data_IF_094361027890
#
_entry.id   IF_094361027890
#
_cell.length_a   1.000
_cell.length_b   1.000
_cell.length_c   1.000
_cell.angle_alpha   90.00
_cell.angle_beta   90.00
_cell.angle_gamma   90.00
#
_symmetry.space_group_name_H-M   'P 1'
#
loop_
_entity.id
_entity.type
_entity.pdbx_description
1 polymer ?
#
# COMPACT_ATOMS: atom_id res chain seq x y z
N UNK A 1 -4.89 0.60 1.64
CA UNK A 1 -4.34 0.45 2.90
C UNK A 1 -4.75 0.38 4.40
N UNK A 2 -6.31 -0.19 4.81
CA UNK A 2 -6.72 -0.13 6.36
C UNK A 2 -6.08 0.05 7.30
N UNK A 3 -6.31 1.42 7.82
CA UNK A 3 -6.01 1.84 9.25
C UNK A 3 -7.10 2.95 9.77
N UNK A 4 -6.92 2.24 11.22
CA UNK A 4 -7.60 2.80 11.95
C UNK A 4 -7.41 4.30 12.27
N UNK A 5 -8.41 5.67 12.49
CA UNK A 5 -7.90 7.12 12.73
C UNK A 5 -8.53 7.14 13.94
N UNK A 6 -8.22 7.54 15.07
CA UNK A 6 -9.03 7.91 16.06
C UNK A 6 -8.69 9.43 16.40
N UNK A 7 -9.91 10.29 16.40
CA UNK A 7 -10.16 11.46 16.93
C UNK A 7 -10.66 11.48 18.04
N UNK A 8 -10.11 12.84 18.79
CA UNK A 8 -10.98 12.73 20.57
C UNK A 8 -10.47 13.93 20.84
N UNK A 9 -11.63 14.61 21.39
CA UNK A 9 -11.70 15.96 22.17
C UNK A 9 -12.27 16.24 22.95
N UNK A 10 -12.79 17.38 23.95
CA UNK A 10 -13.70 17.66 24.97
C UNK A 10 -14.54 17.73 24.29
N UNK A 11 -15.70 17.84 25.36
CA UNK A 11 -17.09 17.81 24.94
C UNK A 11 -17.79 18.64 23.55
N UNK A 12 -17.42 19.55 22.67
CA UNK A 12 -17.50 20.21 22.04
C UNK A 12 -17.11 20.22 20.85
N UNK A 13 -15.98 19.07 20.87
CA UNK A 13 -15.03 18.67 19.64
C UNK A 13 -16.17 17.61 18.74
N UNK A 14 -16.05 18.26 17.34
CA UNK A 14 -16.99 17.79 16.66
C UNK A 14 -15.99 17.15 15.69
N UNK A 15 -15.23 15.99 15.33
CA UNK A 15 -14.50 14.92 14.70
C UNK A 15 -15.29 14.66 13.22
N UNK A 16 -16.23 15.17 12.88
CA UNK A 16 -17.02 14.68 11.80
C UNK A 16 -16.62 16.44 10.98
N UNK A 17 -16.19 17.19 11.22
CA UNK A 17 -15.82 18.37 10.85
C UNK A 17 -14.55 17.94 10.20
N UNK A 18 -13.90 17.27 10.50
CA UNK A 18 -12.63 17.11 10.28
C UNK A 18 -12.20 15.90 9.13
N UNK A 19 -13.29 14.96 9.83
CA UNK A 19 -13.10 13.69 9.07
C UNK A 19 -13.93 13.91 7.45
N UNK A 20 -14.81 14.40 7.74
CA UNK A 20 -15.42 14.45 6.36
C UNK A 20 -15.17 16.33 5.88
N UNK A 21 -15.06 15.78 4.08
CA UNK A 21 -15.10 16.48 3.27
C UNK A 21 -16.68 17.42 2.97
N UNK A 22 -17.20 18.44 2.60
CA UNK A 22 -18.22 19.42 2.58
C UNK A 22 -18.48 18.70 0.80
N UNK A 23 -17.52 18.58 -0.10
CA UNK A 23 -18.06 18.09 -1.56
C UNK A 23 -17.47 17.30 -1.74
N UNK A 24 -18.70 16.50 -2.44
CA UNK A 24 -17.88 15.25 -3.67
C UNK A 24 -17.53 16.18 -4.57
N UNK A 25 -15.66 15.69 -4.96
CA UNK A 25 -14.92 15.86 -6.05
C UNK A 25 -15.42 15.22 -7.09
N UNK A 26 -14.88 15.66 -8.52
CA UNK A 26 -15.35 15.61 -9.70
C UNK A 26 -14.57 13.73 -10.03
N UNK A 27 -15.24 13.20 -10.84
CA UNK A 27 -14.56 11.63 -10.80
C UNK A 27 -13.27 12.01 -12.19
N UNK A 28 -12.31 11.63 -11.20
CA UNK A 28 -10.65 11.80 -11.83
C UNK A 28 -10.06 10.55 -12.42
N UNK A 29 -10.50 9.82 -14.05
CA UNK A 29 -9.66 8.77 -14.64
C UNK A 29 -8.16 8.70 -13.83
N UNK A 30 -8.06 7.38 -12.82
CA UNK A 30 -6.72 7.43 -12.80
C UNK A 30 -6.06 6.94 -14.06
N UNK A 31 -4.62 7.95 -13.97
CA UNK A 31 -3.90 7.91 -15.25
C UNK A 31 -3.45 6.47 -15.25
N UNK A 32 -3.33 5.72 -16.64
CA UNK A 32 -2.56 4.78 -16.51
C UNK A 32 -1.63 4.97 -16.78
N UNK A 33 -0.53 4.38 -15.96
CA UNK A 33 0.67 4.54 -15.92
C UNK A 33 1.40 3.66 -17.19
N UNK A 34 2.10 4.44 -17.46
CA UNK A 34 3.05 3.35 -18.24
C UNK A 34 3.90 1.95 -17.83
N UNK A 35 3.44 0.87 -18.88
CA UNK A 35 4.13 -0.03 -17.98
C UNK A 35 5.70 -0.65 -18.42
N UNK A 36 6.12 0.23 -19.48
CA UNK A 36 6.93 0.49 -20.14
C UNK A 36 7.60 1.81 -20.18
N UNK A 37 8.70 2.14 -19.40
CA UNK A 37 9.39 3.76 -19.96
C UNK A 37 10.70 3.69 -19.61
N UNK A 38 11.49 4.88 -20.04
CA UNK A 38 12.85 5.09 -19.62
C UNK A 38 12.43 6.40 -18.67
N UNK A 39 14.13 5.84 -17.65
CA UNK A 39 14.08 6.94 -16.48
C UNK A 39 15.71 6.99 -16.27
N UNK A 40 16.41 8.15 -16.07
CA UNK A 40 17.41 8.41 -15.49
C UNK A 40 18.75 7.61 -16.23
N UNK A 41 18.27 6.86 -17.63
CA UNK A 41 19.23 6.51 -18.33
C UNK A 41 18.84 4.46 -18.31
N UNK A 42 17.66 4.50 -17.54
CA UNK A 42 17.08 2.89 -17.20
C UNK A 42 16.08 2.81 -17.99
N UNK A 43 16.16 1.54 -18.36
CA UNK A 43 14.71 1.04 -19.06
C UNK A 43 14.08 0.36 -17.62
N UNK A 44 12.56 0.67 -17.80
CA UNK A 44 12.14 -0.20 -16.80
C UNK A 44 10.44 -0.26 -17.15
N UNK A 45 10.42 -2.02 -16.51
CA UNK A 45 9.23 -2.33 -16.71
C UNK A 45 8.15 -2.37 -15.43
N UNK A 46 7.30 -2.38 -15.53
CA UNK A 46 6.65 -2.36 -13.66
C UNK A 46 5.10 -3.79 -14.29
N UNK A 47 4.19 -4.27 -13.73
CA UNK A 47 3.64 -5.36 -14.04
C UNK A 47 2.19 -4.68 -14.04
N UNK A 48 2.04 -3.55 -13.32
CA UNK A 48 0.96 -3.13 -12.59
C UNK A 48 1.04 -1.31 -12.68
N UNK A 49 -0.23 -0.76 -12.58
CA UNK A 49 -0.15 1.00 -12.79
C UNK A 49 0.35 0.93 -11.25
N UNK A 50 -0.55 0.47 -10.53
CA UNK A 50 -0.78 0.62 -8.79
C UNK A 50 0.13 -0.32 -8.00
N UNK A 51 0.08 -0.02 -6.71
CA UNK A 51 1.03 -0.62 -6.20
C UNK A 51 -0.02 -1.13 -5.09
N UNK A 52 0.12 -2.47 -4.66
CA UNK A 52 -0.86 -2.66 -3.35
C UNK A 52 0.16 -2.13 -2.21
N UNK A 53 -0.54 -2.41 -0.95
CA UNK A 53 -0.25 -1.83 0.31
C UNK A 53 1.22 -2.10 1.11
N UNK A 54 2.19 -1.70 1.24
CA UNK A 54 3.31 -1.86 1.51
C UNK A 54 3.41 -2.48 2.99
N UNK A 55 3.80 -3.73 3.57
CA UNK A 55 3.49 -4.88 4.76
C UNK A 55 5.18 -4.20 5.22
N UNK A 56 5.19 -4.49 6.55
CA UNK A 56 6.33 -4.31 7.48
C UNK A 56 7.63 -5.41 6.74
N UNK A 57 7.10 -6.52 6.79
CA UNK A 57 8.17 -7.89 6.30
C UNK A 57 8.44 -7.72 4.40
N UNK A 58 7.69 -6.58 4.28
CA UNK A 58 8.48 -6.62 2.54
C UNK A 58 9.98 -6.86 2.38
N UNK A 59 10.32 -6.67 3.32
CA UNK A 59 12.32 -6.28 2.63
C UNK A 59 13.12 -7.53 3.93
N UNK A 60 12.29 -8.25 4.37
CA UNK A 60 12.73 -9.71 5.62
C UNK A 60 12.29 -11.07 4.35
N UNK A 61 11.08 -11.46 3.97
CA UNK A 61 10.27 -12.34 4.05
C UNK A 61 9.93 -12.56 2.46
N UNK A 62 9.61 -13.23 1.57
CA UNK A 62 9.22 -13.38 0.67
C UNK A 62 7.83 -14.47 1.22
N UNK A 63 6.75 -13.36 1.56
CA UNK A 63 5.57 -14.08 2.21
C UNK A 63 4.62 -14.22 0.78
N UNK A 64 4.45 -15.56 0.64
CA UNK A 64 3.48 -15.45 -0.53
C UNK A 64 2.34 -15.14 -0.52
N UNK A 65 2.27 -13.43 -0.54
CA UNK A 65 1.11 -12.54 -0.53
C UNK A 65 0.64 -12.46 -1.85
N UNK A 66 -0.42 -12.12 -1.81
CA UNK A 66 -0.81 -12.03 -3.46
C UNK A 66 -0.40 -10.60 -4.10
N UNK A 67 0.14 -9.72 -3.04
CA UNK A 67 0.57 -8.67 -3.71
C UNK A 67 1.82 -9.57 -4.60
N UNK A 68 2.58 -10.32 -4.24
CA UNK A 68 3.69 -10.68 -4.89
C UNK A 68 3.97 -11.77 -6.25
N UNK A 69 2.54 -12.05 -5.93
CA UNK A 69 2.48 -12.62 -7.45
C UNK A 69 1.38 -12.10 -8.76
N UNK A 70 0.64 -10.96 -7.98
CA UNK A 70 -0.03 -9.73 -8.60
C UNK A 70 1.29 -9.04 -9.68
N UNK A 71 2.57 -8.88 -9.04
CA UNK A 71 3.32 -7.97 -9.66
C UNK A 71 3.90 -6.48 -9.16
N UNK A 72 2.81 -6.10 -8.38
CA UNK A 72 2.59 -4.27 -7.88
C UNK A 72 3.66 -3.90 -7.08
N UNK A 73 4.40 -5.07 -6.26
CA UNK A 73 5.58 -4.96 -5.68
C UNK A 73 7.23 -5.22 -6.33
N UNK A 74 7.36 -5.19 -7.94
CA UNK A 74 8.39 -5.46 -8.37
C UNK A 74 8.54 -4.52 -9.44
N UNK A 75 9.60 -4.47 -9.93
CA UNK A 75 10.02 -3.58 -11.17
C UNK A 75 10.91 -4.47 -12.10
N UNK A 76 11.54 -4.28 -13.43
CA UNK A 76 12.04 -4.71 -13.91
C UNK A 76 12.71 -3.57 -14.11
N UNK A 77 14.31 -3.29 -13.70
CA UNK A 77 15.25 -2.56 -14.24
C UNK A 77 16.41 -3.11 -15.13
N UNK A 78 16.80 -2.43 -16.67
CA UNK A 78 17.72 -3.22 -17.51
C UNK A 78 17.62 -4.68 -17.65
N UNK A 79 16.66 -4.99 -17.71
CA UNK A 79 15.83 -6.55 -18.18
C UNK A 79 15.95 -7.35 -16.59
N UNK A 80 16.43 -6.60 -15.46
CA UNK A 80 16.53 -7.48 -14.23
C UNK A 80 15.52 -7.15 -13.31
N UNK A 81 14.88 -8.19 -12.75
CA UNK A 81 14.20 -7.81 -11.53
C UNK A 81 14.55 -8.03 -10.58
N UNK A 82 13.87 -6.38 -9.62
CA UNK A 82 14.29 -6.73 -8.28
C UNK A 82 12.86 -6.04 -7.56
N UNK A 83 13.04 -5.82 -6.37
CA UNK A 83 11.78 -5.23 -5.22
C UNK A 83 12.35 -3.64 -5.75
N UNK A 84 11.30 -3.30 -5.28
CA UNK A 84 11.30 -1.59 -4.79
C UNK A 84 12.04 -1.08 -3.55
N UNK A 85 13.21 -0.08 -4.09
CA UNK A 85 14.01 0.06 -2.87
C UNK A 85 13.45 1.07 -1.78
N UNK A 86 14.17 1.16 -0.61
CA UNK A 86 13.60 1.84 0.99
C UNK A 86 12.62 3.07 0.37
N UNK A 87 13.81 3.82 -0.55
CA UNK A 87 13.24 5.52 -0.93
C UNK A 87 12.23 5.16 -1.64
N UNK A 88 11.89 3.99 -2.61
CA UNK A 88 10.90 4.10 -4.00
C UNK A 88 9.53 3.76 -2.73
N UNK A 89 9.81 3.39 -1.78
CA UNK A 89 8.80 2.45 -0.79
C UNK A 89 8.21 4.08 0.31
N UNK A 90 9.48 4.83 0.58
CA UNK A 90 9.11 6.04 1.63
C UNK A 90 8.56 6.79 0.20
N UNK A 91 8.58 7.25 -0.94
CA UNK A 91 7.69 8.03 -1.98
C UNK A 91 6.09 7.32 -1.99
N UNK A 92 6.53 5.83 -1.86
CA UNK A 92 4.85 5.46 -2.02
C UNK A 92 4.09 5.88 -0.93
N UNK A 93 4.47 6.28 -0.11
CA UNK A 93 4.22 6.20 1.32
C UNK A 93 4.08 8.04 1.47
N UNK A 94 4.19 8.58 0.92
CA UNK A 94 3.85 10.12 1.02
C UNK A 94 5.91 10.87 2.25
N UNK A 95 6.56 10.18 2.32
CA UNK A 95 7.62 10.52 3.31
C UNK A 95 8.52 11.40 2.24
N UNK A 96 9.24 12.50 2.67
CA UNK A 96 10.70 12.65 2.12
C UNK A 96 11.34 12.03 1.29
N UNK A 97 12.33 11.84 0.20
CA UNK A 97 13.52 10.78 0.23
C UNK A 97 14.28 10.87 1.23
N UNK A 98 14.83 9.82 1.18
CA UNK A 98 15.74 9.08 2.45
C UNK A 98 15.04 9.50 3.75
N UNK A 99 14.11 9.50 4.24
CA UNK A 99 13.49 10.12 5.84
C UNK A 99 13.94 8.42 6.47
N UNK A 100 13.82 7.43 6.51
CA UNK A 100 14.22 6.18 6.99
C UNK A 100 15.51 6.06 6.71
N UNK A 101 16.62 6.79 6.15
CA UNK A 101 18.17 6.67 6.09
C UNK A 101 18.87 7.04 7.65
N UNK A 102 18.73 6.53 8.80
CA UNK A 102 19.23 7.55 9.64
C UNK A 102 20.42 6.57 9.75
N UNK A 103 21.16 7.26 10.75
CA UNK A 103 22.88 6.14 10.66
C UNK A 103 22.66 5.25 11.20
N UNK A 104 23.14 3.98 10.82
CA UNK A 104 23.30 2.59 11.49
C UNK A 104 21.75 1.78 10.98
N UNK A 105 20.96 2.11 10.08
CA UNK A 105 19.43 1.97 9.65
C UNK A 105 20.05 0.99 8.81
N UNK A 106 19.57 -0.10 8.90
CA UNK A 106 19.99 -1.26 8.20
C UNK A 106 18.33 -1.05 7.29
N UNK A 107 18.46 -1.38 6.07
CA UNK A 107 18.13 -1.92 5.14
C UNK A 107 16.27 -2.04 5.06
N UNK A 108 16.29 -3.71 5.68
CA UNK A 108 15.31 -3.89 6.25
C UNK A 108 14.70 -3.32 7.97
N UNK A 109 15.17 -2.63 8.44
CA UNK A 109 14.25 -1.71 9.39
C UNK A 109 13.84 -0.53 8.87
N UNK A 110 14.47 0.08 7.47
CA UNK A 110 13.49 0.79 6.27
C UNK A 110 12.49 0.12 5.70
N UNK A 111 12.47 -1.08 5.74
CA UNK A 111 10.97 -1.52 5.09
C UNK A 111 10.39 -1.51 6.49
N UNK A 112 10.24 -2.40 6.99
CA UNK A 112 9.62 -2.57 8.54
C UNK A 112 9.29 -1.20 8.94
N UNK A 113 9.91 0.04 8.98
CA UNK A 113 9.24 1.24 9.90
C UNK A 113 8.28 1.70 8.63
N UNK A 114 8.51 1.90 7.52
CA UNK A 114 7.78 2.63 6.21
C UNK A 114 6.49 1.34 6.18
N UNK A 115 6.49 0.31 5.97
CA UNK A 115 5.60 -0.93 6.62
C UNK A 115 4.56 -1.06 7.48
N UNK A 116 4.63 -0.42 8.77
CA UNK A 116 4.18 -0.04 9.80
C UNK A 116 3.61 1.19 9.68
N UNK A 117 4.49 2.18 9.43
CA UNK A 117 3.84 3.53 9.23
C UNK A 117 2.23 3.59 8.60
N UNK A 118 1.87 4.95 8.57
CA UNK A 118 0.69 5.54 7.89
C UNK A 118 1.19 6.34 6.60
N UNK A 119 -0.21 6.35 5.80
CA UNK A 119 0.45 7.15 4.48
C UNK A 119 0.66 8.56 5.18
N UNK A 120 1.71 9.21 4.54
CA UNK A 120 2.11 10.67 4.92
C UNK A 120 0.72 11.69 4.65
N UNK A 121 0.31 11.54 3.07
CA UNK A 121 -1.03 12.62 2.90
C UNK A 121 -1.72 12.19 3.62
N UNK A 122 -2.68 11.60 4.14
CA UNK A 122 -3.83 11.21 5.10
C UNK A 122 -3.80 11.89 6.28
N UNK A 123 -2.37 11.65 6.95
CA UNK A 123 -2.28 12.51 8.23
C UNK A 123 -1.68 13.93 8.11
N UNK A 124 -1.44 14.35 6.89
CA UNK A 124 -1.09 15.83 7.03
C UNK A 124 -2.81 15.76 6.78
N UNK A 125 -3.52 15.61 5.88
CA UNK A 125 -4.77 16.05 5.36
C UNK A 125 -5.81 15.99 6.88
N UNK A 126 -5.71 15.23 7.73
CA UNK A 126 -6.10 15.38 8.91
C UNK A 126 -5.55 16.45 10.06
N UNK A 127 -4.31 16.82 10.07
CA UNK A 127 -3.55 17.63 10.74
C UNK A 127 -3.86 19.07 10.57
N UNK A 128 -3.78 19.63 9.15
CA UNK A 128 -4.71 20.76 8.43
C UNK A 128 -5.62 21.43 8.44
N UNK A 129 -6.46 20.07 8.40
CA UNK A 129 -7.92 20.63 9.26
C UNK A 129 -8.09 20.40 10.49
N UNK A 130 -7.10 20.07 11.20
CA UNK A 130 -7.35 19.95 13.07
C UNK A 130 -6.80 21.49 13.22
N UNK A 131 -6.06 21.98 12.64
CA UNK A 131 -5.49 23.30 12.52
C UNK A 131 -6.41 24.30 12.30
N UNK A 132 -6.82 24.19 11.40
CA UNK A 132 -8.24 25.10 10.76
C UNK A 132 -9.34 25.03 11.81
N UNK A 133 -9.97 23.42 12.28
CA UNK A 133 -10.49 23.68 13.40
C UNK A 133 -10.80 24.23 14.43
N UNK A 134 -9.35 25.43 15.18
CA UNK A 134 -9.24 25.73 15.64
C UNK A 134 -9.93 27.75 15.57
N UNK A 135 -9.61 27.82 14.27
CA UNK A 135 -9.81 28.89 13.55
C UNK A 135 -11.41 29.18 13.12
N UNK A 136 -11.94 28.32 12.99
CA UNK A 136 -13.57 28.47 12.75
C UNK A 136 -14.40 28.01 14.29
N UNK A 137 -14.80 29.28 14.60
CA UNK A 137 -16.17 29.42 15.55
C UNK A 137 -17.43 28.67 15.32
N UNK A 138 -17.41 27.28 15.98
CA UNK A 138 -18.46 26.37 15.35
C UNK A 138 -19.53 27.13 14.78
N UNK A 139 -19.96 26.63 13.74
CA UNK A 139 -20.99 26.57 12.53
C UNK A 139 -21.71 25.44 12.68
N UNK A 140 -21.48 25.04 14.01
CA UNK A 140 -22.46 23.43 14.57
C UNK A 140 -23.00 23.71 15.75
N UNK A 141 -22.74 24.62 16.54
CA UNK A 141 -23.62 24.66 17.55
C UNK A 141 -25.44 24.45 17.16
N UNK A 142 -26.00 25.31 16.11
CA UNK A 142 -27.00 25.31 15.78
C UNK A 142 -27.09 23.85 15.18
N UNK A 143 -26.59 23.02 14.78
CA UNK A 143 -27.50 22.01 13.71
C UNK A 143 -27.33 20.68 13.93
N UNK A 144 -26.99 20.40 15.30
CA UNK A 144 -27.86 18.66 15.90
C UNK A 144 -29.39 19.04 15.47
N UNK A 145 -29.75 19.75 15.26
CA UNK A 145 -31.20 19.79 15.15
C UNK A 145 -31.73 18.95 14.19
N UNK A 146 -31.38 18.85 12.72
CA UNK A 146 -31.42 18.53 11.78
C UNK A 146 -30.92 17.09 11.22
N UNK A 147 -30.38 15.90 11.76
CA UNK A 147 -29.75 15.11 11.51
C UNK A 147 -30.99 14.34 10.85
N UNK A 148 -31.00 13.93 9.84
CA UNK A 148 -32.16 12.61 9.19
C UNK A 148 -31.63 11.11 10.19
N UNK A 149 -33.06 10.96 10.88
CA UNK A 149 -32.36 9.92 11.91
C UNK A 149 -32.61 8.69 10.83
N UNK A 150 -32.84 8.63 9.66
CA UNK A 150 -32.77 7.64 8.85
C UNK A 150 -31.46 6.97 8.22
N UNK A 151 -30.28 7.99 8.81
CA UNK A 151 -29.06 7.86 8.10
C UNK A 151 -28.03 7.46 9.21
N UNK A 152 -28.34 7.67 10.38
CA UNK A 152 -27.76 7.83 11.52
C UNK A 152 -28.24 6.68 12.70
N UNK A 153 -27.05 5.78 12.98
CA UNK A 153 -27.70 5.16 13.86
C UNK A 153 -26.84 5.48 15.10
N UNK A 154 -27.73 5.85 16.64
CA UNK A 154 -27.16 6.60 17.64
C UNK A 154 -27.06 4.88 18.78
N UNK A 155 -25.73 5.22 18.60
CA UNK A 155 -25.46 3.76 19.88
C UNK A 155 -25.12 4.66 21.22
N UNK A 156 -25.68 4.47 22.12
CA UNK A 156 -24.87 5.35 23.48
C UNK A 156 -24.12 6.06 23.05
N UNK A 157 -24.62 7.07 23.37
CA UNK A 157 -23.31 8.49 22.96
C UNK A 157 -22.54 8.17 21.95
N UNK A 158 -22.80 7.60 20.88
CA UNK A 158 -22.12 7.17 19.71
C UNK A 158 -22.82 7.42 18.50
N UNK A 159 -22.51 8.37 17.14
CA UNK A 159 -23.00 8.54 15.56
C UNK A 159 -22.45 7.28 14.70
N UNK A 160 -22.87 6.41 14.29
CA UNK A 160 -22.53 6.11 12.98
C UNK A 160 -22.92 6.93 11.59
N UNK A 161 -22.51 6.85 10.65
CA UNK A 161 -22.63 6.98 9.83
C UNK A 161 -22.22 6.35 8.69
N UNK A 162 -23.39 5.98 8.01
CA UNK A 162 -23.32 4.50 6.89
C UNK A 162 -22.67 5.22 5.36
N UNK A 163 -21.79 4.96 5.35
CA UNK A 163 -21.05 4.74 4.05
C UNK A 163 -21.31 4.40 3.09
N UNK A 164 -22.06 3.88 2.85
CA UNK A 164 -23.19 3.05 1.96
C UNK A 164 -23.94 4.27 0.57
N UNK A 165 -24.36 5.11 2.27
CA UNK A 165 -25.58 6.47 1.58
C UNK A 165 -24.48 7.17 0.31
N UNK A 166 -23.57 7.15 0.36
CA UNK A 166 -23.01 8.19 -0.44
C UNK A 166 -22.74 9.95 0.56
N UNK A 167 -22.93 10.55 0.15
CA UNK A 167 -23.50 12.08 0.64
C UNK A 167 -24.48 12.01 1.50
N UNK A 168 -24.34 12.08 2.35
CA UNK A 168 -25.21 12.33 3.92
C UNK A 168 -25.37 13.80 4.16
N UNK A 169 -26.74 14.23 4.62
CA UNK A 169 -27.41 15.71 4.69
C UNK A 169 -27.12 15.79 6.08
N UNK A 170 -26.82 16.60 6.82
CA UNK A 170 -27.16 16.93 8.16
C UNK A 170 -27.68 17.90 8.30
N UNK A 171 -28.21 18.60 7.36
CA UNK A 171 -29.01 19.70 8.02
C UNK A 171 -28.55 20.89 6.78
N UNK A 172 -27.72 21.82 7.52
CA UNK A 172 -27.24 23.18 6.65
C UNK A 172 -26.15 22.60 6.45
N UNK A 173 -25.46 21.20 6.16
CA UNK A 173 -24.05 21.03 5.68
C UNK A 173 -24.52 19.33 5.21
N UNK A 174 -23.83 18.58 3.85
CA UNK A 174 -23.72 17.54 3.64
C UNK A 174 -22.08 17.16 4.03
N UNK A 175 -22.52 15.76 4.11
CA UNK A 175 -21.11 14.97 4.37
C UNK A 175 -20.70 14.12 3.14
N UNK A 176 -19.34 14.51 2.76
CA UNK A 176 -18.87 13.56 1.56
C UNK A 176 -18.36 11.76 2.08
N UNK A 177 -19.25 10.98 2.46
CA UNK A 177 -18.88 9.81 2.47
C UNK A 177 -18.51 8.89 1.05
N UNK A 178 -18.32 9.46 0.30
CA UNK A 178 -17.72 9.02 -1.27
C UNK A 178 -16.42 8.96 -1.33
N UNK A 179 -16.13 7.60 -2.07
CA UNK A 179 -14.67 7.74 -2.47
C UNK A 179 -14.10 9.00 -3.05
N UNK A 180 -14.48 9.49 -3.75
CA UNK A 180 -14.04 10.82 -4.33
C UNK A 180 -13.91 12.15 -3.41
N UNK A 181 -13.18 12.27 -2.79
CA UNK A 181 -12.57 13.37 -2.41
C UNK A 181 -12.60 14.73 -3.07
N UNK A 182 -12.71 15.87 -2.76
CA UNK A 182 -12.75 16.97 -3.31
C UNK A 182 -11.46 17.46 -4.12
N UNK A 183 -10.37 17.08 -3.72
CA UNK A 183 -9.18 16.79 -4.16
C UNK A 183 -8.59 15.94 -4.20
N UNK A 184 -8.09 15.52 -5.54
CA UNK A 184 -7.14 14.53 -5.54
C UNK A 184 -5.78 14.67 -5.95
N UNK A 185 -4.48 14.11 -6.09
CA UNK A 185 -3.83 14.39 -6.65
C UNK A 185 -2.73 12.67 -6.88
N UNK A 186 -2.76 13.03 -8.10
CA UNK A 186 -2.22 11.09 -8.42
C UNK A 186 -0.73 11.24 -8.73
N UNK A 187 -0.45 10.27 -8.46
CA UNK A 187 1.16 9.82 -8.93
C UNK A 187 1.18 8.47 -9.70
N UNK A 188 1.94 8.31 -11.04
CA UNK A 188 2.34 7.25 -11.39
C UNK A 188 3.45 6.25 -10.85
N UNK A 189 3.82 4.99 -10.95
CA UNK A 189 4.99 4.47 -10.63
C UNK A 189 6.03 5.15 -11.14
N UNK A 190 6.31 5.44 -12.40
CA UNK A 190 7.14 6.40 -12.83
C UNK A 190 7.73 7.18 -12.18
N UNK A 191 6.64 8.48 -11.47
CA UNK A 191 7.63 9.32 -10.49
C UNK A 191 8.18 8.80 -9.21
N UNK A 192 7.61 7.35 -8.72
CA UNK A 192 8.81 7.12 -8.03
C UNK A 192 9.61 6.48 -8.20
N UNK A 193 9.55 5.75 -8.73
CA UNK A 193 10.69 4.65 -9.27
C UNK A 193 11.85 5.43 -9.68
N UNK A 194 13.17 4.89 -9.45
CA UNK A 194 14.44 5.72 -9.09
C UNK A 194 15.16 4.55 -9.89
N UNK A 195 16.87 4.77 -10.92
CA UNK A 195 17.55 4.48 -11.38
C UNK A 195 18.58 3.68 -10.11
N UNK A 196 18.41 4.55 -9.12
CA UNK A 196 19.50 4.31 -8.24
C UNK A 196 19.40 3.57 -7.56
N UNK A 197 19.38 2.15 -7.17
CA UNK A 197 18.88 0.92 -6.99
C UNK A 197 19.88 0.06 -6.05
N UNK A 198 19.88 -0.14 -5.03
CA UNK A 198 20.92 -1.17 -4.57
C UNK A 198 20.97 -2.40 -4.68
N UNK A 199 21.94 -3.12 -5.10
CA UNK A 199 22.18 -4.47 -5.75
C UNK A 199 21.65 -5.32 -5.12
N UNK A 200 21.58 -5.34 -3.90
CA UNK A 200 20.88 -6.57 -3.41
C UNK A 200 19.17 -6.12 -2.88
N UNK A 201 18.44 -5.37 -3.91
CA UNK A 201 17.41 -5.98 -4.12
C UNK A 201 16.91 -6.20 -5.63
N UNK A 202 17.73 -6.44 -6.07
CA UNK A 202 17.90 -7.80 -7.31
C UNK A 202 17.48 -8.82 -6.61
N UNK A 203 16.63 -9.80 -7.92
CA UNK A 203 16.57 -10.75 -7.26
C UNK A 203 17.43 -11.85 -8.40
N UNK A 204 17.91 -12.69 -7.21
CA UNK A 204 18.98 -13.68 -7.93
C UNK A 204 18.15 -14.69 -8.91
N UNK A 205 18.97 -15.75 -9.93
CA UNK A 205 18.56 -16.57 -10.54
C UNK A 205 17.71 -17.29 -9.93
N UNK A 206 18.49 -17.83 -8.52
CA UNK A 206 17.75 -18.92 -7.72
C UNK A 206 16.53 -18.10 -7.10
N UNK A 207 16.93 -17.22 -6.49
CA UNK A 207 15.14 -15.91 -6.23
C UNK A 207 14.23 -16.21 -7.17
N UNK A 208 14.16 -16.45 -8.51
CA UNK A 208 13.06 -15.90 -9.15
C UNK A 208 12.61 -17.35 -9.34
N UNK A 209 13.64 -18.48 -9.75
CA UNK A 209 12.98 -20.01 -9.73
C UNK A 209 12.61 -20.12 -8.61
N UNK A 210 12.88 -19.96 -7.32
CA UNK A 210 12.24 -19.91 -5.87
C UNK A 210 10.88 -19.64 -6.05
N UNK A 211 10.68 -18.75 -6.78
CA UNK A 211 9.48 -17.52 -6.74
C UNK A 211 8.39 -18.82 -7.43
N UNK A 212 8.61 -19.19 -8.78
CA UNK A 212 7.80 -19.78 -9.94
C UNK A 212 8.19 -21.31 -9.36
N UNK A 213 8.63 -21.67 -8.51
CA UNK A 213 8.86 -23.35 -7.96
C UNK A 213 7.14 -22.93 -7.01
N UNK A 214 7.50 -21.95 -5.59
CA UNK A 214 6.27 -21.98 -5.07
C UNK A 214 4.75 -21.47 -5.58
N UNK A 215 4.49 -20.84 -6.25
CA UNK A 215 3.93 -20.79 -7.49
C UNK A 215 2.98 -21.86 -7.86
N UNK A 216 3.46 -22.88 -8.43
CA UNK A 216 3.47 -24.18 -9.28
C UNK A 216 3.13 -25.21 -7.86
N UNK A 217 4.02 -25.20 -6.72
CA UNK A 217 3.82 -26.16 -5.83
C UNK A 217 2.23 -25.83 -4.85
N UNK A 218 1.87 -24.27 -4.79
CA UNK A 218 0.62 -23.94 -4.26
C UNK A 218 -0.48 -23.80 -5.12
N UNK A 219 -0.45 -23.90 -6.79
CA UNK A 219 -1.08 -23.53 -7.74
C UNK A 219 -2.25 -22.22 -7.28
N UNK A 220 -1.08 -20.87 -7.14
CA UNK A 220 -1.27 -19.86 -7.42
C UNK A 220 -1.27 -19.37 -9.02
N UNK A 221 -1.90 -18.08 -9.42
CA UNK A 221 -2.13 -17.83 -10.01
C UNK A 221 -1.11 -16.57 -9.93
N UNK A 222 -0.06 -16.12 -11.16
CA UNK A 222 1.21 -15.09 -11.56
C UNK A 222 0.67 -14.12 -12.39
N UNK A 223 1.14 -12.86 -12.21
CA UNK A 223 0.70 -12.18 -13.43
C UNK A 223 1.97 -12.32 -14.51
N UNK A 224 1.19 -12.63 -15.49
CA UNK A 224 2.27 -12.88 -16.64
C UNK A 224 2.94 -12.42 -17.26
N UNK A 225 2.90 -11.11 -16.83
CA UNK A 225 4.27 -10.40 -17.63
C UNK A 225 5.39 -10.61 -16.34
N UNK A 226 5.20 -10.70 -15.01
CA UNK A 226 5.69 -10.99 -13.81
C UNK A 226 6.34 -12.42 -14.38
N UNK A 227 6.03 -13.06 -14.46
CA UNK A 227 6.53 -14.68 -14.94
C UNK A 227 7.08 -14.85 -16.03
N UNK A 228 7.04 -14.11 -16.70
CA UNK A 228 8.04 -13.77 -18.04
C UNK A 228 9.64 -13.65 -17.31
N UNK A 229 9.35 -11.89 -16.76
CA UNK A 229 10.17 -11.42 -15.97
C UNK A 229 11.21 -12.40 -15.25
N UNK A 230 10.49 -13.48 -14.64
CA UNK A 230 10.87 -14.60 -13.69
C UNK A 230 11.97 -15.61 -14.14
N UNK A 231 11.16 -16.10 -15.30
CA UNK A 231 11.63 -16.96 -16.18
C UNK A 231 13.17 -16.42 -16.66
N UNK A 232 13.09 -14.88 -17.45
CA UNK A 232 14.00 -14.84 -18.37
C UNK A 232 15.09 -14.86 -16.82
N UNK A 233 14.89 -14.21 -15.98
CA UNK A 233 15.83 -13.84 -14.43
C UNK A 233 16.22 -15.64 -14.16
N UNK A 234 15.77 -16.26 -14.13
CA UNK A 234 16.26 -17.90 -14.21
C UNK A 234 17.36 -18.31 -14.90
N UNK A 235 17.14 -17.80 -16.41
CA UNK A 235 17.82 -18.16 -17.42
C UNK A 235 18.88 -18.55 -17.41
N UNK A 236 19.39 -18.01 -16.84
CA UNK A 236 21.15 -17.73 -16.53
C UNK A 236 21.64 -18.87 -15.47
N UNK A 237 21.07 -19.87 -15.22
CA UNK A 237 21.74 -21.38 -14.50
C UNK A 237 20.63 -22.09 -14.72
N UNK A 238 21.52 -23.73 -14.78
CA UNK A 238 21.25 -24.80 -14.78
C UNK A 238 20.01 -24.97 -13.48
N UNK A 239 19.43 -26.11 -14.05
CA UNK A 239 18.11 -26.40 -12.87
C UNK A 239 18.85 -26.95 -12.06
N UNK A 240 19.72 -27.78 -12.15
CA UNK A 240 20.86 -28.54 -11.06
C UNK A 240 21.52 -27.47 -10.25
N UNK A 241 22.30 -26.98 -11.10
CA UNK A 241 22.27 -25.18 -10.27
C UNK A 241 22.16 -24.84 -9.41
N UNK A 242 20.36 -24.47 -9.74
CA UNK A 242 19.17 -23.69 -8.77
C UNK A 242 19.06 -24.15 -7.48
N UNK A 243 19.33 -25.60 -7.90
CA UNK A 243 18.78 -26.60 -7.20
C UNK A 243 19.31 -27.17 -5.77
N UNK A 244 20.99 -27.50 -6.40
CA UNK A 244 22.31 -26.41 -5.45
C UNK A 244 22.14 -25.87 -4.51
N UNK A 245 21.93 -24.91 -4.98
CA UNK A 245 22.28 -23.78 -4.02
C UNK A 245 20.80 -23.27 -3.88
N UNK A 246 19.73 -23.42 -3.48
CA UNK A 246 18.38 -23.18 -3.09
C UNK A 246 18.89 -24.01 -1.81
N UNK A 247 18.42 -23.17 -0.89
CA UNK A 247 18.61 -23.62 0.74
C UNK A 247 16.68 -24.11 0.66
N UNK A 248 16.82 -25.02 0.66
CA UNK A 248 15.17 -25.28 1.58
C UNK A 248 15.21 -25.25 2.63
N UNK A 249 13.95 -24.43 3.39
CA UNK A 249 13.68 -24.32 4.18
C UNK A 249 12.91 -24.85 4.74
N UNK A 250 13.03 -25.75 5.89
CA UNK A 250 12.27 -26.31 6.67
C UNK A 250 10.64 -25.99 6.79
N UNK A 251 9.66 -26.83 5.86
CA UNK A 251 8.40 -26.05 5.71
C UNK A 251 7.89 -25.25 7.25
N UNK A 252 7.19 -24.10 6.68
CA UNK A 252 6.57 -23.61 8.07
C UNK A 252 5.25 -24.52 8.41
N UNK A 253 4.62 -23.83 9.52
CA UNK A 253 3.63 -24.26 10.71
C UNK A 253 2.59 -25.18 9.71
N UNK A 254 2.43 -24.77 7.93
CA UNK A 254 1.05 -24.91 7.68
C UNK A 254 1.29 -25.70 6.43
N UNK A 255 2.90 -26.20 6.36
CA UNK A 255 2.96 -27.41 4.93
C UNK A 255 1.92 -28.74 5.24
N UNK A 256 1.56 -29.29 4.13
CA UNK A 256 1.39 -30.44 4.55
C UNK A 256 2.04 -31.73 5.10
N UNK A 257 3.07 -31.73 5.38
CA UNK A 257 3.37 -32.63 5.69
C UNK A 257 3.02 -32.22 7.46
N UNK A 258 3.21 -30.90 8.14
CA UNK A 258 2.61 -30.99 9.66
C UNK A 258 1.18 -31.13 9.77
N UNK A 259 0.11 -31.16 9.30
CA UNK A 259 -1.05 -31.41 8.75
C UNK A 259 -1.07 -32.89 9.32
N UNK A 260 -0.36 -33.94 8.53
CA UNK A 260 -0.34 -35.49 8.86
C UNK A 260 0.26 -35.42 10.17
N UNK A 261 1.46 -34.88 10.44
CA UNK A 261 1.42 -35.09 11.76
C UNK A 261 0.83 -34.79 13.08
N UNK A 262 -0.32 -33.72 12.79
CA UNK A 262 -1.35 -33.54 13.83
C UNK A 262 -2.33 -33.78 13.96
N UNK A 263 -3.03 -35.37 13.13
CA UNK A 263 -3.44 -35.89 13.01
C UNK A 263 -3.25 -37.59 13.35
N UNK A 264 -2.02 -38.09 13.70
CA UNK A 264 -1.66 -39.17 14.43
C UNK A 264 -1.23 -39.24 15.30
#
# INVERSE_FOLDING_TARGET
>A
RRRLYVLAGGKDFHPEEILFELHKGEFVEYPTGDLTFEKEGHSFEVFREYSDCLYSAYGTKWNGNAAAYNGSLFVVQDEKIRRLSPLECERLMGFPDEYTNIKGAKRTNRYQAIGNSWAVPVVQWIGKRLVSYELTESIYKEKKKYIDESMINEYQNAILYDFSKGIIDVGAMKLNCTEQPEKCEFRSLKDIISGDAPKEIFISPVGCYGIIRRKQERNLSINSRLEKALLKGASGMTKEEIEKRSRIQKRGKHSQDNKKLAYA
#
